data_IF_567772084665
#
_entry.id   IF_567772084665
#
_cell.length_a   1.000
_cell.length_b   1.000
_cell.length_c   1.000
_cell.angle_alpha   90.00
_cell.angle_beta   90.00
_cell.angle_gamma   90.00
#
_symmetry.space_group_name_H-M   'P 1'
#
loop_
_entity.id
_entity.type
_entity.pdbx_description
1 polymer ?
#
# COMPACT_ATOMS: atom_id res chain seq x y z
N UNK A 1 -6.53 -1.39 -1.06
CA UNK A 1 -6.24 -1.40 -0.23
C UNK A 1 -5.90 -2.90 0.91
N UNK A 2 -4.82 -2.51 0.63
CA UNK A 2 -4.51 -3.87 1.52
C UNK A 2 -2.85 -4.51 1.30
N UNK A 3 -1.69 -3.86 0.50
CA UNK A 3 -0.82 -3.78 0.84
C UNK A 3 0.00 -2.69 1.84
N UNK A 4 0.79 -3.84 2.69
CA UNK A 4 1.28 -3.53 3.91
C UNK A 4 2.93 -3.36 3.78
N UNK A 5 3.19 -3.77 2.69
CA UNK A 5 4.44 -4.00 2.26
C UNK A 5 4.69 -3.94 0.62
N UNK A 6 5.11 -2.86 -0.15
CA UNK A 6 5.73 -3.23 -1.47
C UNK A 6 6.84 -2.68 -1.81
N UNK A 7 7.59 -3.84 -2.25
CA UNK A 7 8.58 -3.72 -2.91
C UNK A 7 9.63 -4.26 -3.62
N UNK A 8 9.40 -4.19 -5.58
CA UNK A 8 9.77 -4.61 -6.33
C UNK A 8 10.95 -4.05 -6.45
N UNK A 9 11.82 -3.04 -6.37
CA UNK A 9 12.99 -2.50 -6.48
C UNK A 9 14.51 -3.01 -5.87
N UNK A 10 14.29 -3.46 -5.05
CA UNK A 10 15.40 -3.64 -4.26
C UNK A 10 15.57 -5.51 -4.74
N UNK A 11 14.68 -6.29 -5.36
CA UNK A 11 15.21 -7.58 -5.56
C UNK A 11 16.75 -7.62 -6.47
N UNK A 12 17.56 -9.01 -5.76
CA UNK A 12 18.71 -8.92 -6.56
C UNK A 12 19.18 -9.35 -7.77
N UNK A 13 17.61 -9.78 -7.83
CA UNK A 13 17.90 -10.62 -9.81
C UNK A 13 16.15 -10.90 -10.25
N UNK A 14 15.85 -11.61 -11.21
CA UNK A 14 14.99 -12.01 -11.83
C UNK A 14 15.36 -13.25 -12.44
N UNK A 15 14.10 -13.63 -13.70
CA UNK A 15 14.68 -14.68 -14.05
C UNK A 15 14.91 -14.01 -15.95
N UNK A 16 15.92 -14.97 -16.29
CA UNK A 16 16.65 -13.97 -18.01
C UNK A 16 15.41 -13.61 -18.52
N UNK A 17 14.33 -14.74 -18.63
CA UNK A 17 13.05 -14.58 -19.29
C UNK A 17 12.41 -13.41 -19.21
N UNK A 18 12.34 -12.93 -17.84
CA UNK A 18 12.06 -11.12 -17.96
C UNK A 18 12.43 -10.09 -18.49
N UNK A 19 13.91 -10.04 -18.57
CA UNK A 19 14.98 -9.69 -19.47
C UNK A 19 14.56 -9.28 -20.99
N UNK A 20 13.96 -10.46 -21.46
CA UNK A 20 14.48 -10.91 -23.06
C UNK A 20 13.14 -10.38 -23.39
N UNK A 21 12.30 -10.52 -22.66
CA UNK A 21 10.45 -9.71 -22.99
C UNK A 21 10.64 -8.37 -23.66
N UNK A 22 11.30 -7.73 -22.52
CA UNK A 22 11.60 -6.41 -23.15
C UNK A 22 13.27 -6.21 -23.77
N UNK A 23 13.72 -6.51 -24.46
CA UNK A 23 14.83 -6.72 -25.49
C UNK A 23 16.50 -6.01 -24.58
N UNK A 24 16.58 -6.81 -23.26
CA UNK A 24 17.40 -6.01 -22.29
C UNK A 24 18.33 -7.28 -22.12
N UNK A 25 19.60 -7.10 -21.92
CA UNK A 25 20.64 -7.68 -21.73
C UNK A 25 21.05 -8.18 -20.10
N UNK A 26 22.37 -8.25 -20.49
CA UNK A 26 23.34 -8.91 -19.52
C UNK A 26 24.04 -7.82 -18.73
N UNK A 27 24.09 -6.62 -18.88
CA UNK A 27 24.14 -5.35 -18.63
C UNK A 27 23.29 -4.40 -17.94
N UNK A 28 22.05 -4.88 -18.12
CA UNK A 28 20.49 -4.54 -17.46
C UNK A 28 20.92 -5.00 -16.15
N UNK A 29 19.95 -4.35 -15.40
CA UNK A 29 19.35 -4.65 -13.91
C UNK A 29 17.69 -4.49 -13.81
N UNK A 30 17.37 -5.00 -12.59
CA UNK A 30 16.19 -4.62 -12.46
C UNK A 30 15.55 -3.82 -12.17
N UNK A 31 16.22 -2.53 -12.09
CA UNK A 31 15.79 -1.47 -12.01
C UNK A 31 15.75 -1.08 -13.57
N UNK A 32 16.20 -1.64 -14.70
CA UNK A 32 16.12 -1.26 -16.07
C UNK A 32 14.88 -1.86 -16.90
N UNK A 33 14.43 -2.98 -16.22
CA UNK A 33 13.75 -4.05 -15.89
C UNK A 33 12.67 -3.55 -15.70
N UNK A 34 12.14 -2.58 -14.16
CA UNK A 34 10.99 -2.18 -13.92
C UNK A 34 10.75 -0.62 -14.62
N UNK A 35 11.88 -0.02 -15.12
CA UNK A 35 11.83 1.15 -15.75
C UNK A 35 11.07 0.72 -17.00
N UNK A 36 11.51 -0.39 -17.74
CA UNK A 36 10.65 -0.80 -19.55
C UNK A 36 9.38 -1.58 -19.07
N UNK A 37 9.29 -2.24 -18.17
CA UNK A 37 8.02 -2.94 -17.50
C UNK A 37 6.97 -1.90 -17.10
N UNK A 38 7.31 -1.00 -16.29
CA UNK A 38 6.34 0.04 -15.96
C UNK A 38 6.38 1.90 -16.80
N UNK A 39 6.91 1.46 -18.30
CA UNK A 39 7.29 2.88 -18.93
C UNK A 39 7.54 4.10 -18.26
N UNK A 40 8.78 3.75 -17.17
CA UNK A 40 9.36 4.80 -16.19
C UNK A 40 7.64 5.19 -15.27
N UNK A 41 7.12 4.45 -14.72
CA UNK A 41 6.23 4.48 -13.62
C UNK A 41 4.68 5.05 -14.34
N UNK A 42 4.75 5.14 -15.35
CA UNK A 42 3.66 5.61 -15.93
C UNK A 42 2.34 4.89 -16.24
N UNK A 43 2.87 3.36 -15.80
CA UNK A 43 1.90 2.27 -15.94
C UNK A 43 1.92 1.38 -14.85
N UNK A 44 0.80 0.46 -14.59
CA UNK A 44 0.78 -0.47 -14.13
C UNK A 44 0.74 -0.19 -12.50
N UNK A 45 1.88 -0.26 -11.41
CA UNK A 45 1.48 -0.62 -10.00
C UNK A 45 2.11 0.76 -9.36
N UNK A 46 3.24 1.10 -10.07
CA UNK A 46 2.92 2.67 -9.65
C UNK A 46 2.93 3.75 -9.99
N UNK A 47 1.99 3.60 -11.23
CA UNK A 47 0.76 4.63 -11.31
C UNK A 47 -0.61 4.21 -10.76
N UNK A 48 -0.65 3.46 -9.77
CA UNK A 48 -2.07 3.54 -9.39
C UNK A 48 -1.96 3.94 -7.69
N UNK A 49 -2.08 5.11 -7.38
CA UNK A 49 -2.10 5.33 -5.83
C UNK A 49 -2.73 4.71 -5.10
N UNK A 50 -3.58 3.69 -4.94
CA UNK A 50 -4.22 2.92 -4.23
C UNK A 50 -3.69 2.27 -3.74
N UNK A 51 -2.56 1.51 -4.42
CA UNK A 51 -1.77 0.40 -4.11
C UNK A 51 -0.69 0.90 -2.79
N UNK A 52 -0.54 1.74 -2.77
CA UNK A 52 0.47 2.58 -2.14
C UNK A 52 0.14 3.39 -0.88
N UNK A 53 -1.39 3.03 -0.57
CA UNK A 53 -2.52 3.22 0.44
C UNK A 53 -2.86 1.95 1.30
N UNK A 54 -2.98 1.95 2.71
CA UNK A 54 -3.62 1.01 3.16
C UNK A 54 -3.22 1.63 4.83
N UNK A 55 -4.01 0.28 5.74
CA UNK A 55 -4.16 0.58 7.20
C UNK A 55 -3.36 -0.35 7.88
N UNK A 56 -3.34 -0.35 8.97
CA UNK A 56 -2.97 -1.24 10.22
C UNK A 56 -3.98 -1.17 10.98
N UNK A 57 -4.60 -3.07 11.29
CA UNK A 57 -5.53 -2.90 11.89
C UNK A 57 -4.72 -3.14 12.83
N UNK A 58 -5.46 -2.69 14.46
CA UNK A 58 -4.89 -2.92 15.52
C UNK A 58 -5.65 -3.38 16.82
N UNK A 59 -6.43 -4.83 16.50
CA UNK A 59 -7.31 -5.31 17.80
C UNK A 59 -6.89 -5.56 19.44
N UNK A 60 -7.99 -4.40 20.18
CA UNK A 60 -8.01 -5.15 21.57
C UNK A 60 -8.71 -5.87 21.84
N UNK A 61 -8.42 -6.80 22.52
CA UNK A 61 -8.79 -7.96 23.18
C UNK A 61 -9.43 -7.84 25.23
N UNK A 62 -9.69 -7.97 25.68
CA UNK A 62 -10.42 -8.00 26.87
C UNK A 62 -10.74 -9.73 27.37
N UNK A 63 -10.36 -10.60 27.78
CA UNK A 63 -10.23 -11.97 28.02
C UNK A 63 -10.36 -12.75 26.46
N UNK A 64 -11.56 -13.38 26.08
CA UNK A 64 -11.69 -13.64 24.67
C UNK A 64 -12.61 -12.98 23.75
N UNK A 65 -13.02 -11.58 24.36
CA UNK A 65 -13.98 -10.55 23.65
C UNK A 65 -13.07 -9.28 23.16
N UNK A 66 -13.38 -9.26 21.71
CA UNK A 66 -13.13 -8.05 21.02
C UNK A 66 -13.23 -6.52 21.52
N UNK A 67 -12.84 -5.95 22.18
CA UNK A 67 -13.17 -4.75 22.71
C UNK A 67 -12.83 -3.25 21.86
N UNK A 68 -12.14 -3.01 21.19
CA UNK A 68 -11.45 -2.32 19.87
C UNK A 68 -11.00 -2.94 19.07
N UNK A 69 -11.11 -2.05 17.64
CA UNK A 69 -10.11 -2.33 16.41
C UNK A 69 -9.90 -1.35 15.88
N UNK A 70 -9.06 -0.90 16.10
CA UNK A 70 -8.11 0.70 15.54
C UNK A 70 -7.87 0.16 14.10
N UNK A 71 -7.76 1.16 13.21
CA UNK A 71 -7.14 1.23 11.74
C UNK A 71 -6.13 2.35 11.46
N UNK A 72 -5.08 2.42 11.65
CA UNK A 72 -3.94 3.58 11.38
C UNK A 72 -3.90 3.40 10.36
N UNK A 73 -4.40 5.09 9.26
CA UNK A 73 -3.86 4.78 7.97
C UNK A 73 -2.06 4.93 7.38
N UNK A 74 -1.95 4.27 6.66
CA UNK A 74 -0.17 4.24 6.27
C UNK A 74 -0.19 4.69 4.62
N UNK A 75 0.92 5.28 4.37
CA UNK A 75 1.35 5.32 2.88
C UNK A 75 2.54 4.07 2.56
N UNK A 76 2.88 3.92 1.50
CA UNK A 76 4.01 3.31 1.19
C UNK A 76 4.61 4.62 -0.07
N UNK A 77 4.67 5.73 0.16
CA UNK A 77 4.96 6.13 -0.96
C UNK A 77 5.33 6.62 -1.77
N UNK A 78 3.72 6.74 -2.80
CA UNK A 78 3.49 7.28 -4.20
C UNK A 78 4.16 8.43 -4.47
N UNK A 79 4.70 8.18 -6.02
CA UNK A 79 5.53 8.91 -6.64
C UNK A 79 6.82 9.27 -6.00
N UNK A 80 7.40 8.89 -4.87
CA UNK A 80 8.63 8.64 -4.13
C UNK A 80 9.60 8.24 -4.93
N UNK A 81 10.71 8.05 -4.83
CA UNK A 81 11.89 7.80 -5.60
C UNK A 81 11.63 6.48 -5.26
N UNK A 82 12.21 5.25 -6.13
CA UNK A 82 11.85 3.93 -5.97
C UNK A 82 12.95 3.04 -5.18
N UNK A 83 13.88 3.84 -4.14
CA UNK A 83 14.70 3.38 -3.53
C UNK A 83 14.01 3.60 -1.90
N UNK A 84 12.91 4.73 -2.13
CA UNK A 84 12.76 5.52 -0.59
C UNK A 84 11.12 4.46 -0.91
N UNK A 85 10.37 4.23 -1.41
CA UNK A 85 9.26 3.88 -1.26
C UNK A 85 8.67 2.60 -1.11
N UNK A 86 7.93 2.06 -0.58
CA UNK A 86 7.60 0.64 -0.16
C UNK A 86 7.41 -0.09 1.40
N UNK A 87 8.31 0.98 2.08
CA UNK A 87 8.00 0.94 3.09
C UNK A 87 6.43 1.48 3.75
N UNK A 88 5.72 0.35 4.88
CA UNK A 88 4.93 1.29 5.89
C UNK A 88 5.44 3.15 6.91
N UNK A 89 4.76 3.68 6.24
CA UNK A 89 4.74 4.93 7.02
C UNK A 89 3.53 5.19 7.41
N UNK A 90 3.34 6.15 8.73
CA UNK A 90 1.79 6.77 9.36
C UNK A 90 1.35 7.98 7.81
N UNK A 91 0.53 7.60 7.24
CA UNK A 91 -0.23 9.01 6.54
C UNK A 91 -1.03 9.70 7.78
N UNK A 92 -0.57 11.29 7.28
CA UNK A 92 -1.22 12.45 8.36
C UNK A 92 -1.90 13.11 6.85
N UNK A 93 -2.70 14.03 7.67
CA UNK A 93 -3.50 15.42 6.93
C UNK A 93 -4.10 14.43 6.35
N UNK A 94 -3.97 14.94 4.79
CA UNK A 94 -5.34 14.87 3.77
C UNK A 94 -5.57 13.50 3.39
N UNK A 95 -4.12 13.13 3.56
CA UNK A 95 -3.78 11.55 2.63
C UNK A 95 -4.88 10.81 4.24
N UNK A 96 -3.95 10.82 5.37
CA UNK A 96 -4.95 10.05 5.83
C UNK A 96 -6.45 9.56 5.90
N UNK A 97 -6.96 11.41 5.57
CA UNK A 97 -8.31 11.44 5.57
C UNK A 97 -8.99 10.57 4.36
N UNK A 98 -7.97 10.92 2.99
CA UNK A 98 -8.71 10.33 2.27
C UNK A 98 -8.57 8.34 1.82
N UNK A 99 -7.61 7.77 2.93
CA UNK A 99 -7.28 6.63 2.97
C UNK A 99 -8.39 5.54 4.18
N UNK A 100 -9.02 6.56 5.44
CA UNK A 100 -10.05 6.45 6.03
C UNK A 100 -11.20 6.55 5.04
N UNK A 101 -11.53 7.38 4.46
CA UNK A 101 -12.75 7.86 3.56
C UNK A 101 -12.85 6.62 2.74
N UNK A 102 -11.74 6.25 2.20
CA UNK A 102 -11.69 5.05 0.72
C UNK A 102 -12.74 4.09 1.47
N UNK A 103 -11.68 3.62 2.72
CA UNK A 103 -12.00 2.51 3.51
C UNK A 103 -13.14 2.57 4.11
N UNK A 104 -13.84 3.71 4.40
CA UNK A 104 -15.23 4.12 4.42
C UNK A 104 -16.01 3.31 3.98
N UNK A 105 -16.23 3.95 2.35
CA UNK A 105 -16.77 3.63 1.23
C UNK A 105 -16.99 1.98 0.79
N UNK A 106 -15.73 1.61 0.82
CA UNK A 106 -15.49 0.12 0.85
C UNK A 106 -16.35 -0.59 1.79
N UNK A 107 -16.36 -0.41 2.65
CA UNK A 107 -17.05 -1.06 4.24
C UNK A 107 -18.10 -1.47 3.82
N UNK A 108 -18.92 0.09 3.74
CA UNK A 108 -20.18 0.51 3.76
C UNK A 108 -21.22 -0.94 3.18
N UNK A 109 -20.80 -1.89 1.99
CA UNK A 109 -21.95 -2.59 1.49
C UNK A 109 -21.91 -3.80 2.19
N UNK A 110 -20.66 -4.03 3.23
CA UNK A 110 -20.88 -5.12 4.27
C UNK A 110 -21.04 -5.11 5.66
N UNK A 111 -22.02 -3.68 6.04
CA UNK A 111 -22.08 -3.10 7.04
C UNK A 111 -21.17 -2.84 8.11
N UNK A 112 -19.90 -2.44 7.70
CA UNK A 112 -19.04 -2.14 8.91
C UNK A 112 -18.56 -0.89 9.10
N UNK A 113 -19.24 -0.08 10.36
CA UNK A 113 -18.90 1.16 10.84
C UNK A 113 -17.70 1.70 11.33
N UNK A 114 -16.82 2.77 10.54
CA UNK A 114 -15.87 2.92 10.90
C UNK A 114 -16.02 4.53 11.09
N UNK A 115 -15.93 5.02 12.66
CA UNK A 115 -15.34 6.10 13.04
C UNK A 115 -14.18 6.71 13.27
N UNK A 116 -13.91 7.68 12.79
CA UNK A 116 -12.23 8.18 11.79
C UNK A 116 -12.36 9.35 14.10
N UNK A 117 -11.60 9.08 14.52
CA UNK A 117 -10.91 9.94 15.27
C UNK A 117 -9.45 10.26 15.54
N UNK A 118 -9.16 11.56 15.48
CA UNK A 118 -7.91 12.05 15.50
C UNK A 118 -7.14 11.45 14.47
N UNK A 119 -7.55 11.43 13.29
CA UNK A 119 -7.22 10.29 11.98
C UNK A 119 -6.35 9.21 12.01
N UNK A 120 -7.14 8.18 12.98
CA UNK A 120 -7.40 6.84 13.23
C UNK A 120 -8.94 6.36 13.09
N UNK A 121 -9.19 5.48 12.51
CA UNK A 121 -10.40 4.74 12.29
C UNK A 121 -10.60 3.43 12.97
N UNK A 122 -11.90 3.76 13.77
CA UNK A 122 -13.05 3.07 14.65
C UNK A 122 -13.75 2.07 14.51
N UNK A 123 -13.79 0.84 14.06
CA UNK A 123 -14.43 -0.16 13.97
C UNK A 123 -15.41 -0.31 15.05
N UNK A 124 -17.00 -0.09 14.50
CA UNK A 124 -18.24 -0.32 15.58
C UNK A 124 -18.01 -2.14 16.20
N UNK A 125 -17.57 -2.38 17.25
CA UNK A 125 -17.36 -4.00 17.45
C UNK A 125 -18.89 -4.12 18.07
N UNK A 126 -19.70 -5.45 18.12
CA UNK A 126 -21.02 -5.65 17.66
C UNK A 126 -20.46 -6.54 19.42
#
# INVERSE_FOLDING_TARGET
MGDFVFQNETLLRLPEENYLTYDLGLNEHVADFNAMRYQNETVGFPANPEIWEAVVAMPTFTKDELTELALHPITLGFGEPAWVRGRPMLARGDLAKKILNDLIQRSKPFGTVIDVREGVGYVRVR
#
